data_IF_691329636629
#
_entry.id   IF_691329636629
#
_cell.length_a   1.000
_cell.length_b   1.000
_cell.length_c   1.000
_cell.angle_alpha   90.00
_cell.angle_beta   90.00
_cell.angle_gamma   90.00
#
_symmetry.space_group_name_H-M   'P 1'
#
loop_
_entity.id
_entity.type
_entity.pdbx_description
1 polymer ?
#
# COMPACT_ATOMS: atom_id res chain seq x y z
N UNK A 1 -30.20 21.78 -33.98
CA UNK A 1 -28.55 21.00 -34.78
C UNK A 1 -27.19 21.24 -34.30
N UNK A 2 -26.75 19.76 -33.37
CA UNK A 2 -25.55 20.00 -33.31
C UNK A 2 -24.08 20.71 -34.25
N UNK A 3 -23.50 21.68 -33.42
CA UNK A 3 -22.67 22.27 -33.88
C UNK A 3 -21.33 21.40 -34.23
N UNK A 4 -20.33 22.01 -34.57
CA UNK A 4 -18.78 21.12 -34.88
C UNK A 4 -18.43 20.53 -34.20
N UNK A 5 -18.95 20.51 -32.60
CA UNK A 5 -18.39 19.72 -31.50
C UNK A 5 -19.27 18.89 -30.70
N UNK A 6 -18.97 17.59 -31.39
CA UNK A 6 -20.01 16.43 -30.92
C UNK A 6 -19.33 16.79 -29.33
N UNK A 7 -19.94 16.73 -28.29
CA UNK A 7 -19.71 16.10 -26.79
C UNK A 7 -19.27 14.62 -26.83
N UNK A 8 -18.87 14.41 -27.40
CA UNK A 8 -18.54 12.49 -27.00
C UNK A 8 -17.65 12.49 -25.53
N UNK A 9 -17.92 11.83 -24.97
CA UNK A 9 -17.52 11.87 -23.83
C UNK A 9 -15.44 11.56 -23.87
N UNK A 10 -14.69 11.69 -24.98
CA UNK A 10 -13.71 10.85 -24.49
C UNK A 10 -13.02 12.48 -24.55
N UNK A 11 -13.69 13.46 -25.14
CA UNK A 11 -13.70 15.06 -24.54
C UNK A 11 -13.49 15.54 -23.65
N UNK A 12 -13.94 15.02 -22.73
CA UNK A 12 -14.02 15.66 -21.41
C UNK A 12 -13.10 15.02 -20.50
N UNK A 13 -12.52 13.84 -21.06
CA UNK A 13 -11.63 13.03 -20.37
C UNK A 13 -10.76 12.33 -20.84
N UNK A 14 -9.65 12.18 -21.64
CA UNK A 14 -9.21 12.20 -22.71
C UNK A 14 -8.81 10.82 -22.86
N UNK A 15 -8.76 9.70 -21.85
CA UNK A 15 -8.05 8.46 -21.75
C UNK A 15 -8.99 7.82 -20.50
N UNK A 16 -9.70 6.25 -21.88
CA UNK A 16 -11.00 5.55 -21.19
C UNK A 16 -10.10 4.47 -20.87
N UNK A 17 -9.95 4.48 -19.68
CA UNK A 17 -9.41 3.09 -19.30
C UNK A 17 -10.93 2.20 -18.34
N UNK A 18 -10.76 1.53 -19.46
CA UNK A 18 -12.62 0.52 -19.31
C UNK A 18 -11.88 -0.66 -18.37
N UNK A 19 -12.04 -0.16 -16.96
CA UNK A 19 -12.12 -0.99 -15.88
C UNK A 19 -13.22 -1.33 -15.12
N UNK A 20 -14.27 -2.60 -14.98
CA UNK A 20 -15.36 -2.57 -14.67
C UNK A 20 -14.92 -2.26 -13.17
N UNK A 21 -16.52 -1.76 -12.35
CA UNK A 21 -16.69 -1.61 -11.48
C UNK A 21 -16.76 -2.73 -10.29
N UNK A 22 -16.97 -3.87 -10.62
CA UNK A 22 -17.09 -5.30 -9.93
C UNK A 22 -16.55 -6.41 -10.70
N UNK A 23 -15.73 -7.42 -10.44
CA UNK A 23 -15.79 -9.13 -10.72
C UNK A 23 -16.77 -9.49 -11.86
N UNK A 24 -16.13 -10.39 -12.70
CA UNK A 24 -16.77 -11.09 -13.49
C UNK A 24 -17.01 -12.59 -12.74
N UNK A 25 -17.63 -13.35 -12.70
CA UNK A 25 -17.84 -14.73 -11.91
C UNK A 25 -16.67 -15.71 -12.32
N UNK A 26 -15.92 -15.62 -13.72
CA UNK A 26 -14.50 -16.01 -13.92
C UNK A 26 -13.41 -15.42 -13.03
N UNK A 27 -13.46 -14.61 -12.46
CA UNK A 27 -12.55 -13.48 -12.26
C UNK A 27 -12.48 -14.08 -10.51
N UNK A 28 -13.83 -14.30 -10.25
CA UNK A 28 -13.91 -14.56 -8.63
C UNK A 28 -13.62 -16.05 -8.41
N UNK A 29 -13.34 -16.81 -9.13
CA UNK A 29 -13.40 -18.36 -9.19
C UNK A 29 -11.64 -18.78 -9.26
N UNK A 30 -11.23 -17.71 -10.01
CA UNK A 30 -9.36 -18.10 -10.27
C UNK A 30 -9.12 -16.83 -9.10
N UNK A 31 -9.37 -16.55 -8.78
CA UNK A 31 -9.12 -15.58 -7.17
C UNK A 31 -9.25 -16.27 -6.05
N UNK A 32 -10.39 -17.27 -5.92
CA UNK A 32 -10.31 -18.26 -5.47
C UNK A 32 -9.45 -19.76 -5.12
N UNK A 33 -9.05 -19.47 -6.58
CA UNK A 33 -7.86 -20.53 -6.79
C UNK A 33 -6.54 -19.87 -6.09
N UNK A 34 -6.74 -18.83 -6.54
CA UNK A 34 -5.31 -18.32 -5.95
C UNK A 34 -5.06 -18.14 -4.54
N UNK A 35 -6.37 -17.69 -3.95
CA UNK A 35 -5.87 -18.13 -2.58
C UNK A 35 -5.46 -19.28 -2.12
N UNK A 36 -6.38 -19.89 -1.88
CA UNK A 36 -5.89 -21.73 -2.16
C UNK A 36 -4.74 -22.04 -2.14
N UNK A 37 -4.41 -21.66 -3.20
CA UNK A 37 -3.15 -21.93 -3.99
C UNK A 37 -2.08 -21.90 -2.93
N UNK A 38 -2.12 -20.53 -2.75
CA UNK A 38 -1.37 -19.43 -1.53
C UNK A 38 -1.40 -20.19 -0.31
N UNK A 39 -2.69 -20.70 0.18
CA UNK A 39 -2.73 -21.72 1.70
C UNK A 39 -1.81 -23.07 2.05
N UNK A 40 -1.90 -23.68 0.45
CA UNK A 40 -1.28 -24.91 0.24
C UNK A 40 0.00 -24.73 0.42
N UNK A 41 0.69 -23.66 -0.30
CA UNK A 41 2.04 -23.74 -0.32
C UNK A 41 2.32 -23.40 1.23
N UNK A 42 1.74 -22.61 1.87
CA UNK A 42 2.15 -22.24 3.25
C UNK A 42 1.94 -24.18 4.14
N UNK A 43 0.72 -24.15 3.92
CA UNK A 43 0.90 -26.07 4.35
C UNK A 43 1.80 -26.91 4.15
N UNK A 44 2.14 -26.78 3.21
CA UNK A 44 3.41 -27.81 2.50
C UNK A 44 4.72 -27.16 3.16
N UNK A 45 5.31 -25.84 3.68
CA UNK A 45 6.17 -25.39 3.76
C UNK A 45 6.35 -25.64 5.41
N UNK A 46 4.71 -25.69 5.96
CA UNK A 46 5.01 -26.02 7.70
C UNK A 46 5.00 -27.34 7.68
N UNK A 47 4.20 -28.30 6.96
CA UNK A 47 4.37 -29.98 7.53
C UNK A 47 5.83 -30.68 6.98
N UNK A 48 6.62 -29.98 6.22
CA UNK A 48 8.22 -29.78 5.68
C UNK A 48 8.61 -29.48 6.84
N UNK A 49 8.99 -28.05 7.66
CA UNK A 49 9.19 -27.79 9.03
C UNK A 49 9.21 -28.79 10.03
N UNK A 50 7.85 -28.65 10.30
CA UNK A 50 7.70 -29.78 11.48
C UNK A 50 8.36 -31.44 11.17
N UNK A 51 8.86 -32.06 10.22
CA UNK A 51 9.01 -32.76 9.86
C UNK A 51 10.98 -32.78 10.41
N UNK A 52 11.24 -31.44 9.99
CA UNK A 52 12.43 -31.18 10.36
C UNK A 52 13.02 -30.66 11.93
N UNK A 53 12.12 -30.58 12.45
CA UNK A 53 11.76 -30.01 14.03
C UNK A 53 12.43 -28.71 14.10
N UNK A 54 12.27 -27.80 13.24
CA UNK A 54 12.30 -26.35 12.75
C UNK A 54 11.07 -25.47 12.82
N UNK A 55 10.95 -24.39 12.97
CA UNK A 55 10.10 -23.48 12.94
C UNK A 55 10.72 -22.00 12.75
N UNK A 56 9.88 -21.39 11.65
CA UNK A 56 10.10 -19.95 10.94
C UNK A 56 8.90 -19.02 11.27
N UNK A 57 9.38 -18.04 12.23
CA UNK A 57 9.01 -17.18 12.80
C UNK A 57 7.77 -16.35 11.35
N UNK A 58 8.28 -15.96 9.94
CA UNK A 58 7.40 -15.87 9.14
C UNK A 58 5.71 -16.60 8.87
N UNK A 59 6.23 -17.82 9.16
CA UNK A 59 5.21 -18.80 8.84
C UNK A 59 3.89 -18.81 10.45
N UNK A 60 4.45 -18.74 11.05
CA UNK A 60 3.88 -18.48 12.63
C UNK A 60 3.03 -17.47 12.21
N UNK A 61 3.85 -16.36 11.98
CA UNK A 61 3.15 -14.61 12.23
C UNK A 61 1.93 -14.73 10.82
N UNK A 62 2.42 -15.76 9.77
CA UNK A 62 0.87 -15.83 9.18
C UNK A 62 -0.06 -16.48 9.45
N UNK A 63 -0.17 -17.19 9.80
CA UNK A 63 -0.78 -18.49 10.11
C UNK A 63 -1.65 -17.62 11.32
N UNK A 64 -1.18 -16.49 12.29
CA UNK A 64 -1.72 -15.51 13.39
C UNK A 64 -2.43 -14.61 12.62
N UNK A 65 -2.17 -13.93 11.60
CA UNK A 65 -2.69 -12.91 10.86
C UNK A 65 -3.56 -13.14 9.61
N UNK A 66 -3.34 -13.96 9.07
CA UNK A 66 -3.59 -14.22 7.75
C UNK A 66 -4.87 -15.12 7.83
N UNK A 67 -6.19 -15.07 7.30
CA UNK A 67 -7.39 -16.18 7.51
C UNK A 67 -6.87 -17.28 6.10
N UNK A 68 -7.59 -18.09 6.26
CA UNK A 68 -7.88 -19.09 5.20
C UNK A 68 -9.06 -18.96 4.07
N UNK A 69 -8.52 -19.51 2.68
CA UNK A 69 -10.04 -18.98 2.08
C UNK A 69 -11.31 -19.40 2.35
N UNK A 70 -11.47 -20.14 3.14
CA UNK A 70 -12.26 -20.83 3.82
C UNK A 70 -13.20 -19.96 4.86
N UNK A 71 -12.79 -19.63 5.76
CA UNK A 71 -12.85 -18.49 6.58
C UNK A 71 -13.27 -17.45 6.12
N UNK A 72 -12.58 -16.82 4.99
CA UNK A 72 -12.81 -15.13 4.56
C UNK A 72 -14.48 -14.61 4.10
N UNK A 73 -14.56 -14.48 4.68
CA UNK A 73 -15.99 -13.42 4.28
C UNK A 73 -16.30 -12.60 2.52
N UNK A 74 -17.20 -13.40 1.65
CA UNK A 74 -17.48 -13.27 0.08
C UNK A 74 -16.74 -11.80 0.11
N UNK A 75 -17.17 -10.42 0.94
CA UNK A 75 -16.94 -9.31 1.03
C UNK A 75 -15.24 -8.50 1.47
N UNK A 76 -14.53 -9.39 1.90
CA UNK A 76 -13.33 -9.16 1.91
C UNK A 76 -12.22 -10.25 0.64
N UNK A 77 -13.17 -11.12 0.02
CA UNK A 77 -12.11 -11.72 -1.52
C UNK A 77 -12.15 -10.67 -2.17
N UNK A 78 -13.39 -10.10 -2.68
CA UNK A 78 -13.69 -9.42 -3.71
C UNK A 78 -13.28 -8.07 -3.60
N UNK A 79 -13.27 -7.52 -2.31
CA UNK A 79 -13.49 -6.23 -1.93
C UNK A 79 -12.33 -5.57 -1.05
N UNK A 80 -11.53 -4.21 -1.10
CA UNK A 80 -10.29 -4.01 -0.33
C UNK A 80 -10.86 -2.68 0.03
N UNK A 81 -10.57 -2.41 1.29
CA UNK A 81 -10.73 -0.97 1.76
C UNK A 81 -10.11 0.05 1.02
N UNK A 82 -10.62 1.01 0.67
CA UNK A 82 -10.07 2.63 0.26
C UNK A 82 -10.95 3.80 1.04
N UNK A 83 -10.18 4.29 1.48
CA UNK A 83 -10.16 5.49 2.23
C UNK A 83 -11.00 7.08 1.45
N UNK A 84 -10.76 6.78 0.21
CA UNK A 84 -10.90 7.51 -0.80
C UNK A 84 -12.45 6.98 -1.24
N UNK A 85 -12.61 6.14 -1.65
CA UNK A 85 -13.66 5.46 -1.99
C UNK A 85 -15.06 5.65 -1.24
N UNK A 86 -16.25 6.06 -1.71
CA UNK A 86 -17.83 5.87 -0.93
C UNK A 86 -17.69 4.88 -0.64
N UNK A 87 -18.34 4.74 0.44
CA UNK A 87 -18.37 3.50 1.63
C UNK A 87 -17.19 2.86 2.11
N UNK A 88 -16.03 3.41 1.78
CA UNK A 88 -14.70 3.15 1.94
C UNK A 88 -14.17 1.87 1.60
N UNK A 89 -15.15 0.61 0.24
CA UNK A 89 -14.81 0.07 -0.64
C UNK A 89 -14.63 -0.10 -2.10
N UNK A 90 -13.33 -0.53 -2.39
CA UNK A 90 -12.87 -0.79 -3.90
C UNK A 90 -12.78 -2.60 -4.30
N UNK A 91 -12.60 -2.41 -5.43
CA UNK A 91 -13.07 -3.79 -6.07
C UNK A 91 -11.67 -4.46 -5.74
N UNK A 92 -11.15 -5.21 -5.25
CA UNK A 92 -9.52 -5.72 -5.47
C UNK A 92 -8.88 -6.10 -6.64
N UNK A 93 -9.48 -6.24 -7.69
CA UNK A 93 -9.03 -5.98 -9.19
C UNK A 93 -8.38 -4.73 -10.13
N UNK A 94 -8.88 -3.68 -8.67
CA UNK A 94 -8.00 -2.23 -9.06
C UNK A 94 -6.49 -2.14 -8.68
N UNK A 95 -6.43 -2.96 -7.55
CA UNK A 95 -5.10 -2.95 -7.03
C UNK A 95 -4.10 -3.62 -7.96
N UNK A 96 -2.96 -2.58 -7.68
CA UNK A 96 -1.57 -2.62 -8.98
C UNK A 96 -1.45 -4.22 -8.47
N UNK A 97 -1.36 -5.05 -9.34
CA UNK A 97 -0.68 -6.94 -9.53
C UNK A 97 -1.60 -6.96 -8.50
N UNK A 98 -2.93 -7.41 -7.98
CA UNK A 98 -3.67 -7.77 -7.51
C UNK A 98 -3.66 -9.56 -7.48
N UNK A 99 -3.15 -9.67 -8.57
CA UNK A 99 -3.16 -11.34 -8.75
C UNK A 99 -1.79 -12.04 -7.99
N UNK A 100 -1.01 -11.22 -8.09
CA UNK A 100 0.70 -11.21 -7.35
C UNK A 100 0.38 -11.08 -5.68
N UNK A 101 -0.15 -10.25 -5.21
CA UNK A 101 -0.30 -9.63 -4.00
C UNK A 101 -1.17 -10.35 -2.97
N UNK A 102 -0.99 -11.11 -2.19
CA UNK A 102 -2.16 -11.28 -1.05
C UNK A 102 -1.88 -10.29 -0.02
N UNK A 103 -3.39 -9.48 -0.04
CA UNK A 103 -4.84 -9.07 0.47
C UNK A 103 -5.78 -9.51 1.56
N UNK A 104 -6.11 -10.14 2.42
CA UNK A 104 -6.82 -10.75 2.89
C UNK A 104 -7.12 -10.08 4.03
N UNK A 105 -6.70 -9.20 4.98
CA UNK A 105 -7.00 -8.53 6.29
C UNK A 105 -7.58 -7.14 5.62
N UNK A 106 -8.58 -6.93 6.25
CA UNK A 106 -8.98 -5.08 5.81
C UNK A 106 -9.63 -4.79 7.39
N UNK A 107 -9.32 -3.74 7.40
CA UNK A 107 -9.74 -2.86 8.77
C UNK A 107 -11.40 -2.85 9.48
N UNK A 108 -11.55 -3.01 10.31
CA UNK A 108 -13.03 -2.41 10.46
C UNK A 108 -13.68 -1.33 11.04
N UNK A 109 -14.50 -1.02 10.08
CA UNK A 109 -15.06 0.03 9.64
C UNK A 109 -15.96 0.58 11.06
N UNK A 110 -15.98 -0.21 12.53
CA UNK A 110 -15.81 0.84 13.67
C UNK A 110 -14.75 1.53 14.04
N UNK A 111 -13.53 0.76 13.69
CA UNK A 111 -12.02 1.42 13.92
C UNK A 111 -11.71 2.52 13.13
N UNK A 112 -12.19 2.94 12.00
CA UNK A 112 -11.93 4.09 11.17
C UNK A 112 -13.00 5.49 11.56
N UNK A 113 -14.15 5.09 12.01
CA UNK A 113 -14.74 6.15 12.58
C UNK A 113 -14.36 7.21 13.58
N UNK A 114 -13.51 6.57 14.62
CA UNK A 114 -12.85 7.43 15.34
C UNK A 114 -11.57 8.29 15.70
N UNK A 115 -11.15 7.85 14.03
CA UNK A 115 -9.60 8.91 13.40
C UNK A 115 -10.34 9.78 12.69
N UNK A 116 -11.72 9.70 11.66
CA UNK A 116 -11.78 10.28 10.69
C UNK A 116 -12.50 11.06 11.68
N UNK A 117 -13.19 11.59 12.64
CA UNK A 117 -12.96 12.67 13.25
C UNK A 117 -11.69 13.92 13.57
N UNK A 118 -11.24 13.11 14.19
CA UNK A 118 -10.22 14.12 14.12
C UNK A 118 -9.33 14.90 13.15
N UNK A 119 -8.69 13.73 12.56
CA UNK A 119 -8.01 14.26 11.08
C UNK A 119 -9.07 14.88 10.03
N UNK A 120 -10.53 15.64 10.34
CA UNK A 120 -11.07 16.32 9.32
C UNK A 120 -11.57 17.94 10.61
N UNK A 121 -10.58 17.89 11.39
CA UNK A 121 -10.47 18.86 12.27
C UNK A 121 -9.19 19.75 12.64
N UNK A 122 -7.95 18.88 11.94
CA UNK A 122 -7.00 19.02 12.03
C UNK A 122 -6.15 20.13 11.30
N UNK A 123 -6.81 19.46 9.42
CA UNK A 123 -6.58 20.34 8.48
C UNK A 123 -7.36 21.41 7.95
N UNK A 124 -8.18 21.68 9.00
CA UNK A 124 -9.13 23.24 8.92
C UNK A 124 -8.49 24.16 9.74
N UNK A 125 -7.97 24.01 10.22
CA UNK A 125 -7.30 25.24 11.23
C UNK A 125 -5.71 25.91 11.01
N UNK A 126 -5.09 25.55 9.92
CA UNK A 126 -3.73 26.19 9.44
C UNK A 126 -3.86 26.69 8.24
N UNK A 127 -5.05 27.46 8.19
CA UNK A 127 -5.10 28.50 6.49
C UNK A 127 -4.62 30.16 7.52
N UNK A 128 -5.71 30.46 8.57
CA UNK A 128 -5.69 31.36 9.29
C UNK A 128 -5.15 32.02 10.40
N UNK A 129 -3.19 32.22 10.22
CA UNK A 129 -3.05 33.39 10.47
C UNK A 129 -1.06 33.65 10.27
N UNK A 130 -1.10 34.23 9.01
CA UNK A 130 0.43 34.41 8.94
C UNK A 130 0.34 35.97 7.95
N UNK A 131 -0.86 36.79 8.12
CA UNK A 131 -0.51 38.50 7.95
C UNK A 131 0.11 39.17 8.73
N UNK A 132 1.08 39.73 9.22
CA UNK A 132 1.72 40.56 10.31
C UNK A 132 2.95 41.04 10.33
N UNK A 133 3.76 41.44 9.52
CA UNK A 133 4.79 42.57 9.50
C UNK A 133 5.84 41.67 11.16
N UNK A 134 7.45 41.53 10.17
CA UNK A 134 8.41 42.37 11.23
C UNK A 134 9.75 42.46 9.89
N UNK A 135 9.87 43.82 10.46
CA UNK A 135 11.41 44.27 9.35
C UNK A 135 12.44 43.61 9.82
N UNK A 136 13.46 43.45 8.99
CA UNK A 136 15.07 42.85 9.48
C UNK A 136 15.88 42.25 8.50
N UNK A 137 16.69 43.15 7.67
CA UNK A 137 18.17 42.75 7.38
C UNK A 137 18.34 41.91 6.42
N UNK A 138 18.35 42.29 4.68
CA UNK A 138 19.26 41.24 3.78
C UNK A 138 20.74 41.46 4.29
N UNK A 139 21.69 39.93 4.35
CA UNK A 139 23.18 40.21 4.76
C UNK A 139 23.14 38.96 3.49
N UNK A 140 23.88 39.37 2.69
CA UNK A 140 24.78 38.45 1.33
C UNK A 140 25.29 38.46 2.14
N UNK A 141 26.34 36.95 2.04
CA UNK A 141 27.63 36.78 2.19
C UNK A 141 27.83 35.66 1.69
N UNK A 142 28.34 35.58 0.36
CA UNK A 142 29.03 34.69 -0.05
C UNK A 142 30.53 34.25 0.09
N UNK A 143 30.54 32.88 -0.91
CA UNK A 143 32.50 32.76 -1.15
C UNK A 143 33.23 32.72 -0.35
N UNK A 144 33.80 31.31 -0.05
CA UNK A 144 35.04 31.10 -0.45
C UNK A 144 35.25 29.77 0.52
N UNK A 145 36.11 28.89 -0.56
CA UNK A 145 36.97 27.95 -0.57
C UNK A 145 37.44 26.92 0.46
N UNK A 146 37.62 25.72 0.21
CA UNK A 146 38.72 25.07 0.11
C UNK A 146 38.12 23.93 0.07
N UNK A 147 39.13 23.05 -0.57
CA UNK A 147 38.98 21.25 -1.35
C UNK A 147 40.24 20.93 -0.58
N UNK A 148 39.74 19.62 0.24
CA UNK A 148 40.79 18.50 1.32
C UNK A 148 40.10 16.93 0.32
N UNK A 149 41.23 16.41 0.18
CA UNK A 149 41.15 14.96 -0.46
C UNK A 149 40.96 14.21 1.02
N UNK A 150 40.76 12.56 0.30
CA UNK A 150 41.40 11.78 1.19
C UNK A 150 40.04 10.70 1.77
N UNK A 151 39.73 9.49 1.02
CA UNK A 151 40.67 8.58 1.13
C UNK A 151 40.49 8.11 2.40
N UNK A 152 40.00 6.54 3.07
CA UNK A 152 39.42 5.57 2.22
C UNK A 152 38.93 4.13 3.41
N UNK A 153 39.09 3.33 2.43
CA UNK A 153 37.95 2.00 3.40
C UNK A 153 38.79 1.17 4.24
N UNK A 154 38.16 0.33 4.74
CA UNK A 154 37.91 -0.21 6.00
C UNK A 154 39.43 -1.22 6.40
N UNK A 155 39.67 -1.47 7.74
CA UNK A 155 40.80 -2.37 8.13
C UNK A 155 40.06 -3.79 7.98
N UNK A 156 41.10 -4.74 6.80
CA UNK A 156 41.05 -6.68 7.27
C UNK A 156 42.40 -6.66 7.19
N UNK A 157 43.16 -7.31 7.66
CA UNK A 157 43.69 -8.34 8.03
C UNK A 157 44.50 -8.42 9.11
N UNK A 158 44.37 -9.68 9.59
CA UNK A 158 45.07 -11.42 9.92
C UNK A 158 45.94 -11.31 10.90
N UNK A 159 46.43 -12.18 11.27
CA UNK A 159 47.28 -13.13 12.14
C UNK A 159 47.01 -12.77 13.32
N UNK A 160 47.32 -13.33 14.26
CA UNK A 160 47.99 -14.89 14.10
C UNK A 160 48.38 -15.06 16.22
N UNK A 161 47.80 -16.82 16.66
CA UNK A 161 48.99 -17.05 17.48
C UNK A 161 49.35 -17.22 18.81
N UNK A 162 48.70 -17.25 19.82
CA UNK A 162 49.33 -17.83 21.02
C UNK A 162 48.11 -18.28 22.34
#
# INVERSE_FOLDING_TARGET
MFGPFRMTNPLSGGLLWKIPWRLSKFQKRRHRERLRAVDGVVATIDAALAKQGQVLPAVERWKAEMPTEAEMLPKDKYTLFDRKAKRYRKGIHKLPKWTRVSQRVNPLVSKLRNWDVWLYKSDRHEIDHEAGACNGGWRRFGSSFHTYWGDELPCTTLYCLT
#
